data_IF_173514938950
#
_entry.id   IF_173514938950
#
_cell.length_a   1.000
_cell.length_b   1.000
_cell.length_c   1.000
_cell.angle_alpha   90.00
_cell.angle_beta   90.00
_cell.angle_gamma   90.00
#
_symmetry.space_group_name_H-M   'P 1'
#
loop_
_entity.id
_entity.type
_entity.pdbx_description
1 polymer ?
#
# COMPACT_ATOMS: atom_id res chain seq x y z
N UNK A 1 12.51 -5.78 4.90
CA UNK A 1 12.49 -4.86 4.20
C UNK A 1 13.07 -4.74 2.54
N UNK A 2 12.46 -5.27 1.85
CA UNK A 2 13.11 -5.03 0.53
C UNK A 2 12.38 -4.34 -0.01
N UNK A 3 12.83 -3.62 -1.25
CA UNK A 3 12.27 -2.81 -2.22
C UNK A 3 11.10 -1.44 -2.01
N UNK A 4 9.90 -2.59 -1.68
CA UNK A 4 8.89 -1.80 -1.56
C UNK A 4 8.78 -1.73 -0.09
N UNK A 5 9.24 -2.15 1.16
CA UNK A 5 9.19 -1.53 2.85
C UNK A 5 10.17 -0.59 2.53
N UNK A 6 11.15 -0.42 1.99
CA UNK A 6 12.11 0.47 2.12
C UNK A 6 11.64 1.85 1.54
N UNK A 7 10.70 1.82 0.24
CA UNK A 7 10.12 2.83 0.07
C UNK A 7 8.58 3.05 0.74
N UNK A 8 8.09 2.82 1.42
CA UNK A 8 7.36 2.65 2.16
C UNK A 8 8.00 3.50 3.27
N UNK A 9 9.00 2.97 4.12
CA UNK A 9 10.10 3.66 5.22
C UNK A 9 10.39 5.36 4.94
N UNK A 10 10.71 5.36 3.67
CA UNK A 10 11.02 6.63 2.94
C UNK A 10 10.10 7.95 2.63
N UNK A 11 8.54 7.07 2.34
CA UNK A 11 7.33 7.68 2.11
C UNK A 11 6.55 8.55 3.54
N UNK A 12 6.45 7.26 4.53
CA UNK A 12 6.36 7.56 5.58
C UNK A 12 7.26 8.47 6.31
N UNK A 13 8.06 9.13 6.42
CA UNK A 13 9.21 9.27 6.72
C UNK A 13 8.95 11.06 6.65
N UNK A 14 9.02 11.09 5.05
CA UNK A 14 8.72 12.59 4.08
C UNK A 14 7.50 13.07 4.95
N UNK A 15 6.40 12.32 5.37
CA UNK A 15 5.37 12.76 6.01
C UNK A 15 5.28 13.05 7.67
N UNK A 16 6.13 12.78 7.92
CA UNK A 16 6.72 13.05 9.81
C UNK A 16 6.03 12.12 10.38
N UNK A 17 6.21 10.65 10.22
CA UNK A 17 5.50 9.36 10.76
C UNK A 17 7.31 9.26 11.74
N UNK A 18 6.81 8.31 12.75
CA UNK A 18 8.28 7.41 13.51
C UNK A 18 7.78 6.29 13.58
N UNK A 19 9.06 5.43 12.56
CA UNK A 19 8.85 4.36 12.14
C UNK A 19 9.78 3.27 12.93
N UNK A 20 9.78 2.51 12.82
CA UNK A 20 10.07 1.18 13.23
C UNK A 20 10.71 0.28 12.22
N UNK A 21 11.88 0.02 11.64
CA UNK A 21 12.41 -1.02 11.12
C UNK A 21 12.63 -2.61 11.08
N UNK A 22 12.01 -3.45 11.04
CA UNK A 22 12.60 -5.02 11.51
C UNK A 22 12.84 -5.47 9.85
N UNK A 23 13.93 -6.20 10.16
CA UNK A 23 14.73 -7.04 9.01
C UNK A 23 15.49 -8.21 9.60
N UNK A 24 16.04 -9.45 9.35
CA UNK A 24 16.68 -10.16 9.67
C UNK A 24 18.19 -9.82 8.92
N UNK A 25 18.03 -9.06 7.82
CA UNK A 25 18.89 -8.93 7.30
C UNK A 25 19.54 -7.45 7.70
N UNK A 26 20.92 -7.75 8.19
CA UNK A 26 21.61 -6.06 8.58
C UNK A 26 22.12 -4.91 7.17
N UNK A 27 22.30 -5.82 6.28
CA UNK A 27 22.14 -4.94 5.11
C UNK A 27 21.32 -3.99 4.57
N UNK A 28 20.36 -4.91 4.83
CA UNK A 28 18.92 -3.95 4.87
C UNK A 28 18.27 -3.09 5.79
N UNK A 29 19.03 -3.73 6.79
CA UNK A 29 18.39 -2.94 7.69
C UNK A 29 19.94 -1.28 7.67
N UNK A 30 20.66 -1.59 7.48
CA UNK A 30 21.48 -0.39 7.38
C UNK A 30 21.01 0.71 5.85
N UNK A 31 20.41 0.24 5.06
CA UNK A 31 20.09 1.16 3.97
C UNK A 31 18.73 2.34 4.31
N UNK A 32 18.08 1.95 5.44
CA UNK A 32 16.53 2.38 5.93
C UNK A 32 16.65 3.39 6.81
N UNK A 33 18.00 2.90 7.77
CA UNK A 33 18.91 3.80 9.25
C UNK A 33 18.66 5.31 8.76
N UNK A 34 18.37 6.28 7.38
CA UNK A 34 18.48 7.30 7.19
C UNK A 34 17.45 7.57 7.47
N UNK A 35 16.53 7.33 7.01
CA UNK A 35 14.44 7.48 6.87
C UNK A 35 13.70 6.53 8.48
N UNK A 36 14.44 6.05 9.20
CA UNK A 36 13.37 5.28 10.48
C UNK A 36 13.91 5.90 11.63
N UNK A 37 13.31 6.33 12.60
CA UNK A 37 13.58 6.64 13.79
C UNK A 37 14.08 5.18 14.66
N UNK A 38 13.51 4.04 14.18
CA UNK A 38 14.56 2.98 15.37
C UNK A 38 14.31 1.84 14.31
N UNK A 39 15.64 1.07 14.08
CA UNK A 39 15.87 -0.20 13.40
C UNK A 39 16.00 -1.59 14.66
N UNK A 40 15.75 -2.93 13.85
CA UNK A 40 15.92 -3.80 14.95
C UNK A 40 16.52 -5.08 14.19
N UNK A 41 17.26 -5.80 13.53
CA UNK A 41 18.21 -6.90 13.41
C UNK A 41 16.81 -8.21 14.10
N UNK A 42 16.09 -8.72 13.39
CA UNK A 42 15.87 -10.03 13.77
C UNK A 42 14.46 -10.45 13.37
N UNK A 43 14.23 -12.06 13.50
CA UNK A 43 13.25 -12.63 12.98
C UNK A 43 11.98 -12.09 13.47
N UNK A 44 11.01 -12.32 12.19
CA UNK A 44 10.01 -11.63 12.75
C UNK A 44 8.89 -12.52 12.87
N UNK A 45 9.15 -13.98 12.64
CA UNK A 45 8.45 -15.48 12.52
C UNK A 45 8.96 -15.66 14.29
N UNK A 46 9.42 -14.87 15.13
CA UNK A 46 10.14 -15.49 16.32
C UNK A 46 8.78 -14.41 17.68
N UNK A 47 7.76 -15.26 17.96
CA UNK A 47 7.06 -14.98 18.94
C UNK A 47 7.54 -13.65 20.07
N UNK A 48 8.75 -14.26 20.61
CA UNK A 48 9.58 -13.87 21.71
C UNK A 48 10.17 -12.31 21.06
N UNK A 49 10.76 -12.25 20.32
CA UNK A 49 11.16 -11.48 19.32
C UNK A 49 10.19 -9.95 19.23
N UNK A 50 9.25 -10.53 18.70
CA UNK A 50 8.05 -9.11 18.45
C UNK A 50 7.17 -8.55 19.51
N UNK A 51 7.30 -9.95 20.70
CA UNK A 51 6.90 -9.32 21.72
C UNK A 51 7.68 -8.22 22.76
N UNK A 52 8.90 -8.47 22.53
CA UNK A 52 9.92 -7.51 23.04
C UNK A 52 9.89 -6.37 22.29
N UNK A 53 9.00 -6.03 21.22
CA UNK A 53 8.96 -4.89 20.75
C UNK A 53 7.72 -3.66 20.96
N UNK A 54 6.97 -4.25 21.57
CA UNK A 54 5.61 -3.74 22.50
C UNK A 54 5.08 -3.58 21.18
N UNK A 55 4.45 -4.83 20.47
CA UNK A 55 3.24 -4.37 19.31
C UNK A 55 2.41 -3.52 18.91
N UNK A 56 1.64 -3.45 20.54
CA UNK A 56 0.39 -2.64 20.55
C UNK A 56 0.66 -1.15 21.01
N UNK A 57 2.00 -0.44 21.11
CA UNK A 57 2.31 0.55 20.98
C UNK A 57 2.35 1.78 19.78
N UNK A 58 2.27 0.44 18.31
CA UNK A 58 2.13 1.54 17.20
C UNK A 58 0.92 0.66 16.57
N UNK A 59 0.36 2.35 15.99
CA UNK A 59 -0.70 2.05 15.18
C UNK A 59 -1.21 1.39 14.10
N UNK A 60 -0.12 1.19 13.20
CA UNK A 60 0.11 0.25 12.28
C UNK A 60 1.39 -0.54 11.95
N UNK A 61 1.11 -1.87 11.82
CA UNK A 61 1.97 -2.81 11.51
C UNK A 61 2.04 -3.73 9.93
N UNK A 62 2.94 -3.30 9.17
CA UNK A 62 3.27 -3.38 7.95
C UNK A 62 4.17 -4.33 7.48
N UNK A 63 3.50 -5.83 6.84
CA UNK A 63 4.54 -6.45 6.58
C UNK A 63 4.68 -6.72 5.31
N UNK A 64 5.94 -6.85 5.20
CA UNK A 64 6.26 -6.65 3.20
C UNK A 64 7.31 -7.46 2.84
N UNK A 65 7.37 -8.48 3.48
CA UNK A 65 7.83 -9.88 3.20
C UNK A 65 7.31 -10.01 2.12
N UNK A 66 8.40 -10.38 1.11
CA UNK A 66 7.84 -11.30 -0.35
C UNK A 66 9.01 -12.22 -0.65
N UNK A 67 8.49 -13.39 -1.36
CA UNK A 67 9.35 -14.40 -1.71
C UNK A 67 9.08 -15.75 -0.77
N UNK A 68 9.12 -15.24 0.52
CA UNK A 68 8.38 -16.25 1.52
C UNK A 68 7.50 -16.25 2.12
N UNK A 69 6.27 -16.86 1.82
CA UNK A 69 4.49 -16.73 2.00
C UNK A 69 4.29 -17.33 3.39
N UNK A 70 5.04 -18.21 3.76
CA UNK A 70 4.75 -18.83 5.33
C UNK A 70 5.37 -17.81 5.85
N UNK A 71 6.29 -16.95 6.05
CA UNK A 71 7.24 -15.98 7.06
C UNK A 71 6.37 -14.93 7.05
N UNK A 72 5.52 -14.46 6.18
CA UNK A 72 4.39 -13.08 5.51
C UNK A 72 3.24 -13.53 6.65
N UNK A 73 2.84 -14.94 6.16
CA UNK A 73 1.55 -15.43 7.36
C UNK A 73 1.77 -15.74 8.60
N UNK A 74 2.82 -16.35 8.89
CA UNK A 74 3.14 -16.42 9.99
C UNK A 74 3.41 -14.67 11.01
N UNK A 75 4.19 -14.32 10.52
CA UNK A 75 4.64 -12.35 10.99
C UNK A 75 3.49 -11.67 11.39
N UNK A 76 2.36 -11.78 10.52
CA UNK A 76 0.79 -11.56 10.43
C UNK A 76 0.20 -11.64 11.43
N UNK A 77 0.25 -13.08 11.73
CA UNK A 77 -0.73 -13.90 12.18
C UNK A 77 -0.20 -13.38 13.81
N UNK A 78 1.58 -13.70 14.22
CA UNK A 78 1.98 -13.41 15.63
C UNK A 78 1.67 -11.97 15.92
N UNK A 79 1.06 -11.04 14.92
CA UNK A 79 1.17 -9.61 15.03
C UNK A 79 0.13 -9.11 15.65
N UNK A 80 -0.96 -9.82 15.10
CA UNK A 80 -2.50 -9.62 15.17
C UNK A 80 -2.57 -10.69 16.76
N UNK A 81 -1.67 -11.58 17.38
CA UNK A 81 -2.37 -12.13 18.36
C UNK A 81 -1.68 -11.54 19.47
N UNK A 82 -0.49 -10.58 19.10
CA UNK A 82 0.25 -9.79 20.18
C UNK A 82 -0.30 -8.27 20.33
N UNK A 83 -1.52 -7.92 19.26
CA UNK A 83 -2.90 -6.97 19.75
C UNK A 83 -2.33 -5.86 18.96
N UNK A 84 -1.48 -5.85 17.84
CA UNK A 84 -1.39 -4.70 17.09
C UNK A 84 -2.97 -3.96 16.26
N UNK A 85 -2.74 -2.84 16.45
CA UNK A 85 -4.17 -2.16 16.53
C UNK A 85 -4.68 -2.43 14.75
N UNK A 86 -3.72 -2.61 13.86
CA UNK A 86 -3.96 -2.70 12.30
C UNK A 86 -2.94 -3.02 11.98
N UNK A 87 -3.04 -4.11 11.03
CA UNK A 87 -1.48 -5.18 10.38
C UNK A 87 -2.21 -5.02 8.70
N UNK A 88 -1.48 -4.45 7.86
CA UNK A 88 -1.06 -4.04 6.53
C UNK A 88 -0.20 -5.14 6.29
N UNK A 89 -0.75 -6.12 5.05
CA UNK A 89 0.32 -7.09 4.82
C UNK A 89 0.12 -7.35 2.89
N UNK A 90 1.21 -7.41 2.80
CA UNK A 90 1.82 -7.34 1.74
C UNK A 90 1.69 -8.83 1.03
N UNK A 91 1.05 -8.62 -0.77
CA UNK A 91 0.53 -10.07 -1.07
C UNK A 91 1.05 -9.81 -2.27
N UNK A 92 1.11 -11.13 -3.41
CA UNK A 92 1.92 -11.27 -4.55
C UNK A 92 1.21 -11.87 -5.64
N UNK A 93 0.03 -12.71 -4.89
CA UNK A 93 -0.91 -13.53 -5.79
C UNK A 93 -2.35 -13.49 -4.58
N UNK A 94 -3.47 -13.63 -5.57
CA UNK A 94 -4.48 -12.85 -5.20
C UNK A 94 -5.28 -14.20 -4.13
N UNK A 95 -4.23 -15.81 -4.05
CA UNK A 95 -4.65 -16.28 -3.15
C UNK A 95 -4.12 -16.41 -1.63
N UNK A 96 -2.91 -15.72 -1.86
CA UNK A 96 -2.28 -15.32 -0.60
C UNK A 96 -3.19 -14.23 -0.23
N UNK A 97 -3.59 -12.98 -1.13
CA UNK A 97 -4.27 -12.46 -0.23
C UNK A 97 -5.87 -12.40 0.90
N UNK A 98 -6.05 -13.62 0.23
CA UNK A 98 -7.15 -14.32 0.92
C UNK A 98 -6.79 -15.33 2.06
N UNK A 99 -5.82 -15.76 2.12
CA UNK A 99 -4.91 -16.73 3.51
C UNK A 99 -4.93 -15.31 4.48
N UNK A 100 -4.09 -14.43 3.82
CA UNK A 100 -3.42 -13.04 4.70
C UNK A 100 -5.07 -12.30 5.89
N UNK A 101 -6.05 -12.08 4.92
CA UNK A 101 -7.24 -11.57 5.49
C UNK A 101 -7.30 -12.91 6.70
N UNK A 102 -7.62 -13.72 6.52
CA UNK A 102 -8.13 -14.97 7.28
C UNK A 102 -7.22 -14.87 8.46
N UNK A 103 -5.78 -14.65 8.59
CA UNK A 103 -5.17 -15.11 9.26
C UNK A 103 -4.43 -13.93 10.09
N UNK A 104 -5.36 -12.86 9.93
CA UNK A 104 -5.15 -11.83 10.60
C UNK A 104 -4.42 -10.38 10.41
N UNK A 105 -4.23 -10.10 8.75
CA UNK A 105 -4.67 -8.82 8.08
C UNK A 105 -5.43 -8.21 8.11
N UNK A 106 -5.92 -6.96 8.67
CA UNK A 106 -6.53 -6.59 8.56
C UNK A 106 -7.05 -5.28 6.92
N UNK A 107 -5.49 -5.48 6.38
CA UNK A 107 -5.46 -4.92 5.28
C UNK A 107 -4.80 -5.85 3.92
N UNK A 108 -4.60 -5.92 2.69
CA UNK A 108 -3.59 -6.50 2.09
C UNK A 108 -3.50 -6.00 0.99
N UNK A 109 -2.18 -5.07 0.85
CA UNK A 109 -1.45 -4.78 -0.65
C UNK A 109 -1.03 -5.51 -1.60
N UNK A 110 -1.39 -5.00 -2.51
CA UNK A 110 -0.73 -5.91 -3.58
C UNK A 110 -0.31 -5.12 -5.06
N UNK A 111 0.96 -4.15 -4.53
CA UNK A 111 1.09 -3.76 -5.27
C UNK A 111 1.33 -3.52 -6.82
N UNK A 112 2.51 -4.57 -7.20
CA UNK A 112 2.03 -4.91 -9.04
C UNK A 112 0.97 -5.42 -9.15
N UNK A 113 -0.45 -5.44 -9.19
CA UNK A 113 -1.44 -5.62 -9.85
C UNK A 113 -1.49 -4.31 -9.43
N UNK A 114 -2.00 -3.49 -8.23
CA UNK A 114 -2.25 -2.06 -8.17
C UNK A 114 -2.03 -1.31 -9.36
N UNK A 115 -0.64 -1.36 -9.57
CA UNK A 115 0.45 -0.42 -10.13
C UNK A 115 0.29 -1.41 -11.50
N UNK A 116 0.03 -2.26 -12.54
CA UNK A 116 -0.43 -2.77 -13.30
C UNK A 116 -1.51 -2.06 -14.40
N UNK A 117 -2.76 -1.86 -12.82
CA UNK A 117 -4.12 -1.88 -13.54
C UNK A 117 -3.99 -0.46 -13.66
N UNK A 118 -3.39 0.69 -12.88
CA UNK A 118 -2.80 1.87 -12.80
C UNK A 118 -2.48 2.23 -14.20
N UNK A 119 -1.25 1.63 -14.48
CA UNK A 119 -0.82 1.98 -15.81
C UNK A 119 -1.46 1.42 -17.13
N UNK A 120 -2.18 0.12 -16.93
CA UNK A 120 -2.92 0.09 -18.27
C UNK A 120 -3.77 0.97 -18.81
N UNK A 121 -4.66 1.47 -17.28
CA UNK A 121 -5.73 2.69 -17.75
C UNK A 121 -5.15 4.25 -17.96
N UNK A 122 -3.72 4.25 -17.43
CA UNK A 122 -3.20 5.56 -17.89
C UNK A 122 -2.36 5.75 -19.18
N UNK A 123 -2.70 4.68 -19.84
CA UNK A 123 -2.00 4.68 -20.94
C UNK A 123 -2.82 3.61 -22.09
N UNK A 124 -4.45 3.64 -21.79
CA UNK A 124 -4.99 3.27 -22.69
C UNK A 124 -5.45 4.11 -23.59
N UNK A 125 -5.20 5.41 -23.42
CA UNK A 125 -5.76 6.65 -24.09
C UNK A 125 -4.97 7.64 -24.08
N UNK A 126 -4.22 8.38 -25.00
CA UNK A 126 -3.86 9.93 -24.58
C UNK A 126 -4.08 10.77 -23.79
N UNK A 127 -5.59 10.57 -23.82
CA UNK A 127 -6.47 11.62 -23.26
C UNK A 127 -6.28 11.28 -21.97
N UNK A 128 -5.87 10.31 -21.34
CA UNK A 128 -5.92 10.47 -19.83
C UNK A 128 -4.81 11.14 -19.21
N UNK A 129 -4.69 11.64 -18.10
CA UNK A 129 -3.58 12.26 -17.17
C UNK A 129 -3.25 11.61 -16.21
N UNK A 130 -4.09 11.30 -15.49
CA UNK A 130 -4.45 10.42 -14.22
C UNK A 130 -5.69 9.89 -13.76
N UNK A 131 -5.55 8.85 -13.16
CA UNK A 131 -6.89 8.49 -12.27
C UNK A 131 -7.18 7.86 -10.81
N UNK A 132 -7.89 7.75 -10.19
CA UNK A 132 -8.06 7.07 -8.68
C UNK A 132 -9.49 6.65 -8.95
N UNK A 133 -8.98 5.21 -8.11
CA UNK A 133 -10.43 3.99 -7.87
C UNK A 133 -10.74 4.83 -6.62
N UNK A 134 -11.97 4.56 -6.33
CA UNK A 134 -12.25 4.93 -5.68
C UNK A 134 -13.44 3.83 -5.15
N UNK A 135 -13.83 2.97 -5.98
CA UNK A 135 -14.62 1.61 -5.37
C UNK A 135 -14.64 1.16 -6.68
N UNK A 136 -15.30 -0.04 -6.93
CA UNK A 136 -15.05 -1.67 -8.01
C UNK A 136 -16.48 -0.69 -9.05
N UNK A 137 -16.69 0.60 -9.15
CA UNK A 137 -17.99 0.73 -10.07
C UNK A 137 -17.15 2.71 -10.17
N UNK A 138 -16.98 3.21 -9.44
CA UNK A 138 -16.52 4.66 -9.15
C UNK A 138 -15.08 4.89 -9.12
N UNK A 139 -14.46 6.08 -10.35
CA UNK A 139 -12.99 6.35 -9.86
C UNK A 139 -12.95 7.61 -10.74
N UNK A 140 -12.22 8.56 -10.19
CA UNK A 140 -11.92 9.58 -10.54
C UNK A 140 -11.02 9.73 -12.27
N UNK A 141 -11.13 10.64 -12.95
CA UNK A 141 -9.87 10.45 -14.00
C UNK A 141 -9.84 12.24 -14.02
N UNK A 142 -8.81 12.78 -14.08
CA UNK A 142 -8.08 13.52 -14.55
C UNK A 142 -7.88 13.07 -16.53
N UNK A 143 -8.64 14.14 -17.20
CA UNK A 143 -8.30 14.46 -18.31
C UNK A 143 -8.45 15.50 -18.53
N UNK A 144 -7.69 15.31 -20.30
CA UNK A 144 -7.49 16.82 -21.25
C UNK A 144 -8.49 17.45 -21.90
N UNK A 145 -8.92 18.52 -21.50
CA UNK A 145 -9.87 19.10 -22.20
C UNK A 145 -10.14 18.92 -23.19
N UNK A 146 -11.50 18.68 -24.15
CA UNK A 146 -11.86 18.58 -25.29
C UNK A 146 -11.65 19.51 -25.94
N UNK A 147 -10.99 20.07 -27.25
CA UNK A 147 -11.47 21.51 -27.67
C UNK A 147 -12.79 21.75 -28.14
N UNK A 148 -13.40 20.99 -28.30
CA UNK A 148 -15.21 21.43 -28.93
C UNK A 148 -15.63 21.80 -27.29
N UNK A 149 -15.08 21.57 -26.34
CA UNK A 149 -15.45 22.07 -24.56
C UNK A 149 -15.13 23.46 -24.30
N UNK A 150 -14.06 24.11 -25.10
CA UNK A 150 -13.27 25.22 -24.80
C UNK A 150 -14.51 26.18 -25.00
N UNK A 151 -14.51 27.24 -24.33
CA UNK A 151 -15.14 27.87 -24.53
C UNK A 151 -16.70 28.11 -24.25
N UNK A 152 -16.98 27.05 -23.71
CA UNK A 152 -18.49 26.79 -22.91
C UNK A 152 -18.44 26.72 -21.54
N UNK A 153 -19.41 26.93 -20.83
CA UNK A 153 -19.97 26.75 -19.53
C UNK A 153 -20.34 24.98 -19.24
N UNK A 154 -20.39 24.62 -17.94
CA UNK A 154 -20.51 23.31 -17.43
C UNK A 154 -22.09 22.77 -17.59
N UNK A 155 -22.80 23.92 -17.65
CA UNK A 155 -24.46 23.79 -17.80
C UNK A 155 -24.71 23.42 -19.32
N UNK A 156 -23.94 24.52 -20.63
CA UNK A 156 -23.98 24.74 -21.80
C UNK A 156 -23.75 23.18 -22.60
N UNK A 157 -22.76 22.39 -22.11
CA UNK A 157 -22.10 21.29 -22.32
C UNK A 157 -22.65 19.99 -22.09
N UNK A 158 -23.81 20.09 -20.67
CA UNK A 158 -24.62 18.99 -20.50
C UNK A 158 -23.96 17.95 -20.42
N UNK A 159 -22.70 18.13 -19.39
CA UNK A 159 -22.27 16.94 -19.69
C UNK A 159 -22.59 15.48 -18.89
N UNK A 160 -23.01 16.13 -17.60
CA UNK A 160 -23.73 14.84 -16.83
C UNK A 160 -25.06 13.92 -17.73
N UNK A 161 -25.69 14.94 -18.78
CA UNK A 161 -26.66 13.80 -19.15
C UNK A 161 -26.45 13.40 -20.53
N UNK A 162 -25.02 13.93 -21.28
CA UNK A 162 -24.43 13.43 -22.75
C UNK A 162 -23.74 12.05 -21.98
N UNK A 163 -22.60 12.36 -20.99
CA UNK A 163 -21.61 11.27 -21.04
C UNK A 163 -21.84 10.56 -19.62
N UNK A 164 -23.10 10.74 -18.75
CA UNK A 164 -23.34 9.74 -17.44
C UNK A 164 -21.63 10.20 -16.51
N UNK A 165 -21.57 11.51 -16.40
CA UNK A 165 -20.20 11.58 -16.19
C UNK A 165 -20.53 13.08 -14.88
N UNK A 166 -19.73 12.91 -13.80
CA UNK A 166 -19.74 14.30 -12.92
C UNK A 166 -18.59 14.94 -12.71
N UNK A 167 -17.92 16.56 -13.36
CA UNK A 167 -17.21 17.32 -12.88
C UNK A 167 -17.03 18.13 -11.61
#
# INVERSE_FOLDING_TARGET
LGRFGKHIAIQLNSLGHEIMAVDIDEERINTVLPYVTNAQIGDSTNYNFLKSLGIRNFDVCIVTISGNFQNSLETTSLLKELGAKLVVSRAERDVQKKFLLRNGADEVVYPEKQIAKWTAIRYASDHILDYVEVDDTHAFFEVEVPEKWLGKTVGELDIRKKYNINI
#
